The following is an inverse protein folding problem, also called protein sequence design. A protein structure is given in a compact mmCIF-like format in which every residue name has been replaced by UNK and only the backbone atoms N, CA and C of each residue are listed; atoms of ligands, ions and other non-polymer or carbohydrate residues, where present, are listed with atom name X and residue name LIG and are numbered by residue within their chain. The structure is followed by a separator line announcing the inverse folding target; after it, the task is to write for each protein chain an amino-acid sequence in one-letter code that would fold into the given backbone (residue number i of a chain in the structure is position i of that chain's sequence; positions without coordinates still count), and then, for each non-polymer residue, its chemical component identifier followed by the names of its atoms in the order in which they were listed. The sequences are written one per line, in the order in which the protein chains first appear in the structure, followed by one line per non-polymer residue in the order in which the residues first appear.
data_IF_617462573003
#
_entry.id   IF_617462573003
#
_cell.length_a   1.000
_cell.length_b   1.000
_cell.length_c   1.000
_cell.angle_alpha   90.00
_cell.angle_beta   90.00
_cell.angle_gamma   90.00
#
_symmetry.space_group_name_H-M   'P 1'
#
loop_
_entity.id
_entity.type
_entity.pdbx_description
1 polymer ?
#
# COMPACT_ATOMS: atom_id res chain seq x y z
N UNK A 1 10.84 23.34 -40.68
CA UNK A 1 11.82 22.87 -39.83
C UNK A 1 11.90 21.62 -39.09
N UNK A 2 12.06 20.28 -39.56
CA UNK A 2 11.84 18.97 -38.98
C UNK A 2 12.67 18.98 -37.74
N UNK A 3 12.26 18.47 -36.55
CA UNK A 3 12.68 18.07 -35.34
C UNK A 3 13.58 17.67 -35.10
N UNK A 4 14.32 17.82 -34.54
CA UNK A 4 15.55 17.11 -34.21
C UNK A 4 15.48 15.41 -33.48
N UNK A 5 16.09 14.23 -34.16
CA UNK A 5 15.97 13.43 -33.65
C UNK A 5 16.01 13.06 -32.26
N UNK A 6 14.80 12.19 -31.52
CA UNK A 6 14.87 12.02 -30.54
C UNK A 6 16.37 11.14 -30.12
N UNK A 7 16.97 10.79 -29.22
CA UNK A 7 18.14 9.98 -29.18
C UNK A 7 17.54 8.59 -28.81
N UNK A 8 17.33 7.62 -29.51
CA UNK A 8 17.56 6.35 -29.08
C UNK A 8 18.10 5.82 -28.66
N UNK A 9 18.54 5.81 -26.96
CA UNK A 9 19.59 5.28 -26.49
C UNK A 9 19.25 3.91 -25.85
N UNK A 10 19.57 2.83 -27.00
CA UNK A 10 19.15 1.34 -26.94
C UNK A 10 19.84 0.86 -25.60
N UNK A 11 18.76 0.62 -24.81
CA UNK A 11 19.11 -0.19 -23.52
C UNK A 11 20.26 -1.32 -23.59
N UNK A 12 21.25 -1.04 -23.28
CA UNK A 12 22.71 -1.96 -23.13
C UNK A 12 23.03 -3.43 -22.78
N UNK A 13 21.98 -4.21 -22.95
CA UNK A 13 21.76 -5.85 -22.71
C UNK A 13 23.58 -6.00 -22.04
N UNK A 14 23.26 -6.15 -20.62
CA UNK A 14 24.28 -7.08 -19.83
C UNK A 14 25.22 -6.39 -18.64
N UNK A 15 24.06 -4.71 -18.31
CA UNK A 15 24.81 -3.97 -16.80
C UNK A 15 23.47 -4.31 -16.03
N UNK A 16 24.49 -4.99 -14.87
CA UNK A 16 23.19 -5.00 -13.70
C UNK A 16 22.74 -3.87 -13.13
N UNK A 17 21.07 -4.03 -12.62
CA UNK A 17 20.67 -3.21 -12.06
C UNK A 17 20.84 -2.40 -11.60
N UNK A 18 20.84 -1.09 -11.19
CA UNK A 18 21.74 -0.03 -10.08
C UNK A 18 20.84 -0.38 -8.72
N UNK A 19 21.24 -0.89 -7.65
CA UNK A 19 21.08 -0.68 -6.59
C UNK A 19 22.17 -0.47 -5.69
N UNK A 20 21.65 0.25 -4.70
CA UNK A 20 23.05 0.65 -3.47
C UNK A 20 22.71 2.36 -2.91
N UNK A 21 23.64 2.29 -1.90
CA UNK A 21 23.56 4.01 -1.37
C UNK A 21 24.56 4.75 -2.53
N UNK A 22 24.20 5.94 -2.21
CA UNK A 22 25.23 7.32 -2.95
C UNK A 22 24.91 8.34 -1.82
N UNK A 23 25.74 9.18 -1.98
CA UNK A 23 25.90 10.22 -0.95
C UNK A 23 26.18 11.67 -1.81
N UNK A 24 26.08 12.87 -1.02
CA UNK A 24 26.11 13.82 -2.01
C UNK A 24 26.78 14.50 -0.82
N UNK A 25 27.93 15.56 -0.55
CA UNK A 25 28.38 16.36 0.11
C UNK A 25 27.52 18.06 0.15
N UNK A 26 26.25 18.31 1.14
CA UNK A 26 25.59 19.52 1.81
C UNK A 26 26.88 20.71 1.62
N UNK A 27 27.02 22.00 1.76
CA UNK A 27 27.72 22.93 1.71
C UNK A 27 26.46 23.49 2.68
N UNK A 28 26.45 23.88 3.79
CA UNK A 28 25.52 24.91 4.85
C UNK A 28 27.18 26.17 5.20
N UNK A 29 26.32 27.17 4.47
CA UNK A 29 27.00 28.07 5.69
C UNK A 29 26.11 28.59 6.96
N UNK A 30 26.95 28.18 7.87
CA UNK A 30 26.68 28.71 9.39
C UNK A 30 26.88 29.67 9.89
N UNK A 31 26.09 30.93 10.14
CA UNK A 31 26.32 32.37 11.23
C UNK A 31 26.56 33.68 10.29
N UNK A 32 25.96 34.56 10.72
CA UNK A 32 25.94 36.17 10.01
C UNK A 32 27.25 36.60 10.58
N UNK A 33 28.19 35.97 10.67
CA UNK A 33 29.77 36.14 10.22
C UNK A 33 30.17 35.35 9.18
N UNK A 34 29.44 34.30 8.82
CA UNK A 34 30.49 33.09 7.53
C UNK A 34 31.45 32.41 7.57
N UNK A 35 32.05 31.99 9.58
CA UNK A 35 33.12 31.64 9.95
C UNK A 35 32.86 30.11 9.87
N UNK A 36 32.04 29.40 9.65
CA UNK A 36 32.10 28.07 9.59
C UNK A 36 31.07 27.29 8.13
N UNK A 37 31.83 26.43 7.27
CA UNK A 37 31.59 25.81 6.61
C UNK A 37 31.35 24.19 6.91
N UNK A 38 29.87 24.13 7.62
CA UNK A 38 29.51 22.44 7.72
C UNK A 38 29.43 21.59 6.55
N UNK A 39 30.24 21.03 6.30
CA UNK A 39 29.80 19.70 5.31
C UNK A 39 29.45 18.82 5.90
N UNK A 40 27.64 18.30 5.21
CA UNK A 40 27.41 17.43 5.66
C UNK A 40 26.72 16.33 4.70
N UNK A 41 27.40 15.28 4.89
CA UNK A 41 27.14 14.18 4.14
C UNK A 41 25.54 13.50 3.87
N UNK A 42 24.81 13.70 2.49
CA UNK A 42 23.28 13.00 2.86
C UNK A 42 23.86 12.03 1.83
N UNK A 43 23.01 10.70 2.76
CA UNK A 43 23.04 9.68 1.83
C UNK A 43 21.25 9.31 1.08
N UNK A 44 21.10 8.96 0.00
CA UNK A 44 20.36 8.50 -0.85
C UNK A 44 20.66 6.67 -0.88
N UNK A 45 19.41 6.15 -0.70
CA UNK A 45 19.11 4.70 -1.39
C UNK A 45 18.51 5.03 -3.08
N UNK A 46 19.12 4.32 -4.02
CA UNK A 46 19.04 4.34 -5.31
C UNK A 46 18.84 2.88 -5.48
N UNK A 47 17.53 3.18 -6.48
CA UNK A 47 16.91 1.49 -7.23
C UNK A 47 16.54 1.40 -8.50
N UNK A 48 16.83 1.02 -9.71
CA UNK A 48 16.29 1.59 -10.94
C UNK A 48 14.78 0.47 -11.27
N UNK A 49 14.22 1.52 -12.07
CA UNK A 49 12.99 1.08 -11.65
C UNK A 49 12.22 0.29 -13.19
N UNK A 50 12.88 0.40 -13.83
CA UNK A 50 12.72 -0.29 -15.68
C UNK A 50 14.28 -0.52 -16.29
N UNK A 51 13.94 -1.37 -17.25
CA UNK A 51 15.19 -1.14 -18.24
C UNK A 51 15.74 0.09 -19.14
N UNK A 52 14.72 0.82 -19.20
CA UNK A 52 15.14 2.38 -19.73
C UNK A 52 16.09 3.19 -19.01
N UNK A 53 16.75 2.38 -17.64
CA UNK A 53 17.51 2.89 -17.18
C UNK A 53 17.20 4.30 -15.98
N UNK A 54 15.93 4.62 -16.15
CA UNK A 54 15.25 5.13 -14.41
C UNK A 54 15.54 4.94 -13.40
N UNK A 55 16.25 5.91 -12.47
CA UNK A 55 16.49 5.31 -11.16
C UNK A 55 15.86 5.97 -10.01
N UNK A 56 14.87 5.79 -9.26
CA UNK A 56 14.32 6.02 -8.08
C UNK A 56 15.15 6.30 -7.20
N UNK A 57 15.00 7.28 -6.33
CA UNK A 57 16.08 7.84 -5.41
C UNK A 57 15.31 8.05 -3.90
N UNK A 58 15.83 7.86 -2.70
CA UNK A 58 15.08 8.33 -1.57
C UNK A 58 16.22 8.72 -0.66
N UNK A 59 15.62 9.64 -0.02
CA UNK A 59 16.85 9.71 1.24
C UNK A 59 16.68 8.83 2.27
N UNK A 60 17.93 8.79 2.75
CA UNK A 60 17.97 7.76 3.89
C UNK A 60 17.99 8.54 5.41
N UNK A 61 16.81 7.67 6.04
CA UNK A 61 16.63 8.47 7.78
C UNK A 61 17.88 8.17 8.03
N UNK A 62 17.79 9.38 9.64
CA UNK A 62 19.16 8.70 10.27
C UNK A 62 19.11 7.47 10.75
N UNK A 63 18.13 6.26 10.69
CA UNK A 63 17.85 5.02 10.84
C UNK A 63 18.38 4.26 9.52
N UNK A 64 19.24 4.78 8.58
CA UNK A 64 19.88 4.45 7.44
C UNK A 64 18.11 3.57 6.43
N UNK A 65 16.68 4.11 6.96
CA UNK A 65 15.76 3.11 5.73
C UNK A 65 15.43 4.50 4.87
N UNK A 66 15.03 4.13 3.84
CA UNK A 66 15.05 5.09 2.65
C UNK A 66 13.48 5.39 3.01
N UNK A 67 13.18 6.92 3.27
CA UNK A 67 12.15 7.41 3.39
C UNK A 67 11.53 8.75 2.85
N UNK A 68 10.62 9.38 2.90
CA UNK A 68 9.61 10.14 1.90
C UNK A 68 9.79 10.02 0.44
N UNK A 69 9.35 11.00 -0.39
CA UNK A 69 8.83 10.99 -1.54
C UNK A 69 9.87 9.90 -2.88
N UNK A 70 9.55 9.13 -3.61
CA UNK A 70 10.77 8.72 -4.41
C UNK A 70 10.97 10.10 -5.78
N UNK A 71 12.08 10.14 -5.75
CA UNK A 71 12.73 11.39 -6.67
C UNK A 71 13.00 10.27 -8.04
N UNK A 72 12.66 10.99 -9.70
CA UNK A 72 13.28 9.89 -10.22
C UNK A 72 14.78 10.83 -11.37
N UNK A 73 16.04 10.14 -11.46
CA UNK A 73 17.10 10.41 -12.18
C UNK A 73 17.32 9.35 -13.27
N UNK A 74 18.30 9.88 -14.00
CA UNK A 74 18.71 9.21 -14.99
C UNK A 74 20.03 8.49 -14.28
N UNK A 75 20.36 7.51 -14.53
CA UNK A 75 21.31 6.76 -14.85
C UNK A 75 22.55 7.72 -14.58
N UNK A 76 23.03 8.50 -15.64
CA UNK A 76 23.86 9.20 -15.67
C UNK A 76 23.85 10.30 -14.50
N UNK A 77 22.98 10.75 -14.19
CA UNK A 77 22.98 11.41 -13.34
C UNK A 77 23.53 11.29 -12.05
N UNK A 78 22.96 9.90 -11.67
CA UNK A 78 23.34 9.34 -10.48
C UNK A 78 24.76 9.29 -10.43
N UNK A 79 25.50 8.56 -11.65
CA UNK A 79 27.08 8.31 -11.30
C UNK A 79 27.74 9.50 -11.55
N UNK A 80 27.14 10.51 -11.89
CA UNK A 80 28.14 11.89 -12.37
C UNK A 80 27.77 12.39 -10.95
N UNK A 81 26.85 12.86 -10.31
CA UNK A 81 26.28 13.85 -9.33
C UNK A 81 26.41 13.21 -7.87
N UNK A 82 26.17 11.57 -7.60
CA UNK A 82 26.17 10.95 -6.71
C UNK A 82 27.78 10.22 -6.61
N UNK A 83 27.97 10.16 -4.97
CA UNK A 83 29.33 8.92 -4.79
C UNK A 83 28.68 7.71 -4.22
N UNK A 84 29.00 6.32 -4.97
CA UNK A 84 28.76 5.26 -4.02
C UNK A 84 29.32 4.75 -3.06
N UNK A 85 28.44 4.33 -2.23
CA UNK A 85 28.73 3.47 -0.58
C UNK A 85 28.15 2.86 -0.10
N UNK A 86 28.80 1.79 -0.93
CA UNK A 86 28.81 0.00 -0.94
C UNK A 86 28.42 -0.22 0.59
N UNK A 87 29.49 0.06 1.40
CA UNK A 87 29.61 0.22 3.03
C UNK A 87 28.46 0.67 3.75
N UNK A 88 27.68 1.43 3.35
CA UNK A 88 26.66 1.92 3.96
C UNK A 88 25.41 0.58 3.51
N UNK A 89 25.32 0.57 1.82
CA UNK A 89 24.52 -0.31 1.74
C UNK A 89 24.45 -1.69 2.58
N UNK A 90 25.64 -2.34 2.66
CA UNK A 90 25.72 -3.80 2.94
C UNK A 90 25.72 -3.82 4.25
N UNK A 91 26.03 -2.87 4.86
CA UNK A 91 26.12 -3.20 6.31
C UNK A 91 25.11 -2.34 7.35
N UNK A 92 24.51 -1.27 6.91
CA UNK A 92 23.59 -0.57 7.03
C UNK A 92 22.16 -0.73 6.54
N UNK A 93 22.24 -0.44 5.26
CA UNK A 93 20.62 -0.56 4.96
C UNK A 93 20.03 -1.81 4.51
N UNK A 94 20.93 -2.69 4.05
CA UNK A 94 20.04 -3.94 3.97
C UNK A 94 19.77 -5.18 4.93
N UNK A 95 20.63 -5.02 6.41
CA UNK A 95 20.03 -5.10 7.26
C UNK A 95 18.66 -4.53 8.41
N UNK A 96 19.09 -3.23 8.07
CA UNK A 96 17.66 -2.81 8.67
C UNK A 96 16.31 -2.88 8.12
N UNK A 97 16.46 -2.42 6.79
CA UNK A 97 15.21 -3.21 5.88
C UNK A 97 14.59 -4.99 6.05
N UNK A 98 15.96 -5.83 6.59
CA UNK A 98 15.50 -7.09 6.17
C UNK A 98 14.70 -7.58 7.77
N UNK A 99 15.44 -6.57 8.80
CA UNK A 99 14.78 -6.44 10.13
C UNK A 99 13.21 -5.94 9.83
N UNK A 100 13.67 -4.71 8.94
CA UNK A 100 11.61 -3.75 9.22
C UNK A 100 10.66 -5.07 8.85
N UNK A 101 11.02 -5.78 7.37
CA UNK A 101 10.26 -6.43 6.34
C UNK A 101 9.92 -7.78 7.50
N UNK A 102 11.03 -8.88 8.54
CA UNK A 102 10.80 -9.61 9.48
C UNK A 102 9.61 -9.50 10.78
N UNK A 103 9.84 -7.78 10.62
CA UNK A 103 8.81 -7.09 12.27
C UNK A 103 7.68 -7.07 11.75
N UNK A 104 7.44 -6.89 10.69
CA UNK A 104 6.49 -7.09 9.73
C UNK A 104 5.04 -7.89 9.48
N UNK A 105 6.25 -9.06 8.73
CA UNK A 105 5.90 -10.38 9.01
C UNK A 105 5.16 -10.98 10.22
N UNK A 106 6.26 -10.96 11.53
CA UNK A 106 6.05 -10.83 12.85
C UNK A 106 4.53 -10.42 13.37
N UNK A 107 4.57 -9.19 13.52
CA UNK A 107 2.90 -8.43 13.59
C UNK A 107 2.36 -8.83 12.60
N UNK A 108 1.96 -9.23 11.66
CA UNK A 108 0.88 -9.65 10.49
C UNK A 108 0.41 -11.07 11.47
N UNK A 109 1.64 -12.01 11.63
CA UNK A 109 1.04 -13.44 11.96
C UNK A 109 0.51 -12.56 13.65
N UNK A 110 0.90 -12.15 14.53
CA UNK A 110 0.26 -11.75 15.61
C UNK A 110 -1.17 -11.18 15.54
N UNK A 111 -1.28 -10.50 14.66
CA UNK A 111 -2.66 -10.18 13.91
C UNK A 111 -3.37 -11.44 13.58
N UNK A 112 -2.85 -12.49 12.72
CA UNK A 112 -4.11 -13.42 12.15
C UNK A 112 -4.18 -14.50 13.17
N UNK A 113 -3.24 -14.52 14.29
CA UNK A 113 -3.89 -15.20 16.08
C UNK A 113 -4.76 -14.58 16.76
N UNK A 114 -4.90 -13.05 16.25
CA UNK A 114 -5.57 -13.27 17.26
C UNK A 114 -5.28 -11.96 18.80
N UNK A 115 -3.79 -12.19 18.72
CA UNK A 115 -2.55 -11.83 19.47
C UNK A 115 -2.40 -10.25 19.57
N UNK A 116 -3.82 -9.46 19.45
CA UNK A 116 -3.91 -8.09 18.73
C UNK A 116 -3.05 -6.94 19.57
N UNK A 117 -2.53 -7.29 21.04
CA UNK A 117 -1.96 -6.43 21.58
C UNK A 117 -0.27 -6.61 21.58
N UNK A 118 0.34 -8.01 21.10
CA UNK A 118 1.18 -8.15 20.60
C UNK A 118 1.54 -7.37 19.39
N UNK A 119 0.51 -7.51 18.31
CA UNK A 119 0.29 -7.17 16.82
C UNK A 119 0.69 -5.62 17.15
N UNK A 120 -0.29 -5.05 17.95
CA UNK A 120 -0.02 -3.32 18.24
C UNK A 120 1.26 -2.87 18.75
N UNK A 121 2.15 -3.56 19.32
CA UNK A 121 3.49 -3.46 19.69
C UNK A 121 4.42 -3.75 18.92
N UNK A 122 4.31 -4.43 18.19
CA UNK A 122 4.97 -4.36 16.62
C UNK A 122 5.09 -3.45 16.08
N UNK A 123 3.90 -3.76 15.30
CA UNK A 123 3.63 -2.33 14.55
C UNK A 123 3.92 -1.23 14.50
N UNK A 124 3.62 -0.58 15.91
CA UNK A 124 4.33 0.51 17.02
C UNK A 124 5.90 0.81 16.90
N UNK A 125 6.50 -0.94 16.63
CA UNK A 125 7.98 -0.52 16.61
C UNK A 125 8.48 -0.10 15.39
N UNK A 126 8.22 -0.45 14.79
CA UNK A 126 8.34 -0.60 12.93
C UNK A 126 7.95 1.11 12.70
N UNK A 127 6.54 1.49 12.68
CA UNK A 127 6.85 3.00 12.94
C UNK A 127 7.23 4.21 13.56
N UNK A 128 8.12 3.69 14.72
CA UNK A 128 9.03 4.16 15.78
C UNK A 128 10.82 4.50 14.62
N UNK A 129 10.95 3.40 13.54
CA UNK A 129 11.78 3.61 12.81
C UNK A 129 11.44 4.27 11.29
N UNK A 130 10.39 4.08 11.17
CA UNK A 130 9.54 4.43 9.76
C UNK A 130 8.44 4.89 9.74
N UNK A 131 8.40 6.08 9.93
CA UNK A 131 7.11 6.77 10.65
C UNK A 131 5.89 6.49 9.48
N UNK A 132 6.40 6.36 7.98
CA UNK A 132 5.65 6.36 6.77
C UNK A 132 5.29 5.02 6.63
N UNK A 133 5.64 3.98 6.99
CA UNK A 133 5.86 2.68 6.63
C UNK A 133 4.39 2.54 6.58
N UNK A 134 4.07 2.10 5.15
CA UNK A 134 2.49 1.82 4.70
C UNK A 134 1.70 0.78 5.32
N UNK A 135 2.72 -0.48 5.04
CA UNK A 135 1.81 -1.74 5.81
C UNK A 135 2.03 -2.40 6.94
N UNK A 136 2.61 -1.25 7.78
CA UNK A 136 2.52 -0.99 9.75
C UNK A 136 1.70 -0.23 9.36
N UNK A 137 1.53 0.74 9.14
CA UNK A 137 0.23 1.93 9.56
C UNK A 137 -1.17 1.07 8.93
N UNK A 138 -1.19 0.35 7.90
CA UNK A 138 -2.62 -0.25 7.84
C UNK A 138 -2.44 -1.79 8.90
N UNK A 139 -1.58 -2.57 9.16
CA UNK A 139 -1.70 -3.26 9.88
C UNK A 139 -1.79 -2.83 11.43
N UNK A 140 -1.68 -1.61 12.16
CA UNK A 140 -2.07 -1.26 13.14
C UNK A 140 -3.30 -0.80 13.29
N UNK A 141 -3.87 0.01 12.12
CA UNK A 141 -4.95 0.58 11.70
C UNK A 141 -6.05 -1.00 12.16
N UNK A 142 -5.81 -1.63 11.01
CA UNK A 142 -6.81 -3.18 10.88
C UNK A 142 -6.80 -3.73 12.83
N UNK A 143 -5.19 -3.65 13.22
CA UNK A 143 -5.48 -3.94 14.84
C UNK A 143 -6.63 -3.72 15.63
N UNK A 144 -6.85 -1.90 15.84
CA UNK A 144 -7.52 -0.88 16.16
C UNK A 144 -9.04 -1.43 15.42
N UNK A 145 -9.49 -1.86 14.68
CA UNK A 145 -10.74 -1.76 14.08
C UNK A 145 -10.85 -3.55 14.41
N UNK A 146 -10.22 -3.73 14.56
CA UNK A 146 -10.58 -5.95 14.99
C UNK A 146 -10.79 -5.40 16.44
N UNK A 147 -10.31 -4.43 17.49
CA UNK A 147 -10.33 -4.75 18.65
C UNK A 147 -11.58 -3.33 18.93
N UNK A 148 -11.95 -3.12 17.81
CA UNK A 148 -13.27 -2.06 17.84
C UNK A 148 -13.13 -0.69 18.51
N UNK A 149 -11.90 -0.23 18.64
CA UNK A 149 -10.91 0.57 19.33
C UNK A 149 -11.63 1.94 18.30
N UNK A 150 -12.26 2.55 17.81
CA UNK A 150 -12.90 3.60 16.51
C UNK A 150 -11.50 4.89 17.05
N UNK A 151 -11.40 5.11 18.37
CA UNK A 151 -11.22 6.51 18.31
C UNK A 151 -9.27 6.11 17.74
N UNK A 152 -8.81 5.05 18.05
CA UNK A 152 -7.32 4.60 18.06
C UNK A 152 -7.05 4.10 16.14
N UNK A 153 -8.20 3.96 15.50
CA UNK A 153 -8.57 3.80 14.17
C UNK A 153 -8.63 4.83 13.55
N UNK A 154 -9.09 5.85 14.06
CA UNK A 154 -9.17 7.07 13.68
C UNK A 154 -8.11 7.63 13.16
N UNK A 155 -7.26 8.03 14.60
CA UNK A 155 -6.07 8.47 14.55
C UNK A 155 -5.31 8.06 13.19
N UNK A 156 -4.90 6.46 13.61
CA UNK A 156 -3.95 6.11 12.62
C UNK A 156 -5.00 5.88 11.02
N UNK A 157 -6.14 5.71 10.86
CA UNK A 157 -6.80 6.61 9.56
C UNK A 157 -6.36 7.68 8.92
N UNK A 158 -6.07 9.03 9.92
CA UNK A 158 -5.42 10.05 9.94
C UNK A 158 -4.31 10.13 9.05
N UNK A 159 -3.28 9.67 9.90
CA UNK A 159 -2.05 9.26 9.27
C UNK A 159 -1.88 8.97 8.14
N UNK A 160 -2.56 7.40 7.49
CA UNK A 160 -2.72 7.04 6.57
C UNK A 160 -2.57 7.72 5.29
N UNK A 161 -3.94 8.78 5.45
CA UNK A 161 -4.19 9.89 4.86
C UNK A 161 -3.42 10.81 4.26
N UNK A 162 -1.91 10.51 4.78
CA UNK A 162 -1.22 11.94 4.62
C UNK A 162 -0.12 10.97 4.17
N UNK A 163 0.21 10.00 3.78
CA UNK A 163 1.16 8.99 3.40
C UNK A 163 0.78 8.74 1.97
N UNK A 164 1.43 9.31 0.95
CA UNK A 164 1.23 9.55 -0.49
C UNK A 164 1.42 8.08 -1.00
N UNK A 165 2.63 7.27 -0.22
CA UNK A 165 2.99 6.07 -0.24
C UNK A 165 2.16 5.07 -0.56
N UNK A 166 1.20 5.58 0.54
CA UNK A 166 -0.28 4.56 0.57
C UNK A 166 -1.26 4.73 0.00
N UNK A 167 -1.21 5.12 -1.16
CA UNK A 167 -2.07 5.92 -2.23
C UNK A 167 -1.61 5.03 -3.65
N UNK A 168 -0.66 4.48 -3.53
CA UNK A 168 -0.31 3.85 -5.08
C UNK A 168 -0.50 2.01 -5.35
N UNK A 169 -1.01 2.02 -6.83
CA UNK A 169 -1.51 0.25 -7.08
C UNK A 169 -0.80 -0.54 -6.76
N UNK A 170 0.40 -0.76 -6.20
CA UNK A 170 1.00 -1.84 -5.47
C UNK A 170 0.31 -2.15 -3.65
N UNK A 171 0.23 -0.86 -3.14
CA UNK A 171 -1.01 -1.53 -2.28
C UNK A 171 -2.38 -1.30 -2.18
N UNK A 172 -3.03 -1.67 -3.98
CA UNK A 172 -4.33 -1.67 -3.74
C UNK A 172 -5.43 -2.14 -2.73
N UNK A 173 -4.66 -3.72 -2.69
CA UNK A 173 -5.12 -4.75 -1.55
C UNK A 173 -5.56 -4.28 -0.49
N UNK A 174 -4.76 -3.60 0.42
CA UNK A 174 -5.06 -3.10 1.20
C UNK A 174 -6.41 -1.90 1.23
N UNK A 175 -6.59 -1.12 0.28
CA UNK A 175 -7.84 -0.04 0.08
C UNK A 175 -9.27 -1.46 1.13
N UNK A 176 -9.11 -2.39 0.46
CA UNK A 176 -10.49 -3.16 0.54
C UNK A 176 -10.50 -3.59 1.99
N UNK A 177 -9.53 -4.29 2.53
CA UNK A 177 -9.59 -4.95 4.00
C UNK A 177 -10.19 -3.72 5.21
N UNK A 178 -8.83 -2.73 5.07
CA UNK A 178 -9.32 -2.08 5.89
C UNK A 178 -10.46 -0.60 5.78
N UNK A 179 -11.12 -0.47 4.24
CA UNK A 179 -12.14 0.22 3.98
C UNK A 179 -13.37 -0.79 4.76
N UNK A 180 -13.74 -1.92 4.65
CA UNK A 180 -14.69 -2.74 5.00
C UNK A 180 -14.75 -2.46 6.27
N UNK A 181 -13.66 -2.98 7.50
CA UNK A 181 -13.30 -2.66 8.87
C UNK A 181 -14.12 -1.51 9.29
N UNK A 182 -14.37 -0.53 8.59
CA UNK A 182 -14.11 1.04 9.45
C UNK A 182 -15.34 1.00 8.85
N UNK A 183 -16.09 0.48 7.71
CA UNK A 183 -17.82 0.31 7.50
C UNK A 183 -18.43 0.08 8.70
N UNK A 184 -17.61 -1.66 8.67
CA UNK A 184 -18.49 -2.53 9.54
C UNK A 184 -18.28 -1.95 10.99
N UNK A 185 -17.77 -1.14 11.43
CA UNK A 185 -17.49 -0.58 12.72
C UNK A 185 -18.44 0.88 12.65
N UNK A 186 -18.72 0.78 11.45
CA UNK A 186 -19.84 2.09 11.43
C UNK A 186 -19.36 3.84 11.69
N UNK A 187 -17.90 3.75 10.97
CA UNK A 187 -16.43 4.72 10.35
C UNK A 187 -16.74 5.04 9.50
N UNK A 188 -18.26 5.47 8.67
CA UNK A 188 -18.69 5.42 7.29
C UNK A 188 -18.31 6.66 6.77
N UNK A 189 -18.09 7.70 7.32
CA UNK A 189 -17.70 9.11 6.96
C UNK A 189 -15.74 8.81 6.19
N UNK A 190 -15.11 8.14 7.74
CA UNK A 190 -13.73 7.78 7.08
C UNK A 190 -13.71 6.43 6.16
N UNK A 191 -14.44 5.55 6.16
CA UNK A 191 -14.63 4.82 4.69
C UNK A 191 -14.67 5.56 3.62
N UNK A 192 -15.95 6.52 3.44
CA UNK A 192 -16.02 6.67 1.96
C UNK A 192 -14.79 7.95 1.62
N UNK A 193 -14.45 8.58 3.10
CA UNK A 193 -13.27 9.53 2.33
C UNK A 193 -11.90 8.29 2.13
N UNK A 194 -11.70 7.63 2.14
CA UNK A 194 -10.62 6.55 2.30
C UNK A 194 -11.37 5.85 0.65
N UNK A 195 -12.23 5.33 0.71
CA UNK A 195 -12.89 4.70 -0.98
C UNK A 195 -12.55 6.04 -2.01
N UNK A 196 -12.84 6.72 -1.36
CA UNK A 196 -12.54 8.23 -2.62
C UNK A 196 -11.42 8.24 -2.93
N UNK A 197 -10.27 8.10 -2.16
CA UNK A 197 -8.70 8.51 -2.60
C UNK A 197 -8.36 7.44 -2.80
N UNK A 198 -8.81 6.25 -2.81
CA UNK A 198 -8.58 5.04 -3.29
C UNK A 198 -8.63 4.64 -4.95
N UNK A 199 -10.82 5.46 -5.30
CA UNK A 199 -10.97 5.75 -6.31
C UNK A 199 -10.34 6.27 -7.00
N UNK A 200 -9.46 7.43 -6.83
CA UNK A 200 -8.92 8.67 -7.73
C UNK A 200 -7.39 7.04 -8.52
N UNK A 201 -6.71 6.71 -8.16
CA UNK A 201 -6.44 5.40 -8.35
C UNK A 201 -6.55 4.36 -9.19
N UNK A 202 -7.91 3.85 -8.41
CA UNK A 202 -8.14 3.11 -9.65
C UNK A 202 -10.17 3.70 -10.03
N UNK A 203 -9.98 4.27 -10.92
CA UNK A 203 -11.39 4.77 -11.63
C UNK A 203 -12.54 3.34 -12.18
N UNK A 204 -11.55 2.44 -12.77
CA UNK A 204 -12.30 1.02 -13.28
C UNK A 204 -12.56 0.21 -12.44
N UNK A 205 -12.87 0.14 -10.79
CA UNK A 205 -13.09 -0.58 -10.08
C UNK A 205 -14.33 -0.68 -9.66
N UNK A 206 -15.51 -2.13 -10.30
CA UNK A 206 -16.68 -1.70 -9.82
C UNK A 206 -17.08 -2.34 -8.51
N UNK A 207 -16.14 -3.42 -7.51
CA UNK A 207 -16.23 -3.59 -6.46
C UNK A 207 -16.08 -2.44 -5.48
N UNK A 208 -14.87 -1.67 -5.76
CA UNK A 208 -14.42 -0.31 -5.14
C UNK A 208 -16.17 0.88 -4.75
N UNK A 209 -16.75 0.94 -6.16
CA UNK A 209 -17.92 1.10 -6.05
C UNK A 209 -18.88 0.87 -5.48
N UNK A 210 -19.12 -0.64 -5.33
CA UNK A 210 -20.08 -1.32 -4.43
C UNK A 210 -19.87 -1.09 -3.44
N UNK A 211 -18.74 -1.46 -2.80
CA UNK A 211 -18.38 -1.03 -1.63
C UNK A 211 -18.65 0.38 -0.87
N UNK A 212 -18.57 1.73 -2.27
CA UNK A 212 -18.62 2.78 -1.46
C UNK A 212 -20.34 3.03 -1.49
N UNK A 213 -21.16 2.35 -2.18
CA UNK A 213 -22.62 1.67 -2.26
C UNK A 213 -23.19 1.35 -0.65
N UNK A 214 -22.49 0.12 -0.22
CA UNK A 214 -23.01 -0.25 0.80
C UNK A 214 -22.46 0.59 1.91
N UNK A 215 -21.35 0.98 2.15
CA UNK A 215 -21.40 2.04 3.46
C UNK A 215 -22.71 3.42 3.17
N UNK A 216 -22.36 3.88 2.23
CA UNK A 216 -23.74 4.57 1.54
C UNK A 216 -24.93 4.22 2.17
N UNK A 217 -25.48 3.31 1.89
CA UNK A 217 -26.94 2.54 2.57
C UNK A 217 -26.60 2.41 3.67
N UNK A 218 -25.41 1.84 5.11
CA UNK A 218 -25.35 2.10 5.69
C UNK A 218 -25.84 3.24 6.91
N UNK A 219 -24.92 3.78 6.09
CA UNK A 219 -24.57 5.46 6.82
C UNK A 219 -26.55 6.08 6.22
N UNK A 220 -27.17 5.55 5.59
CA UNK A 220 -28.66 6.07 5.56
C UNK A 220 -28.85 6.72 4.46
N UNK A 221 -27.80 6.94 3.48
CA UNK A 221 -27.83 7.80 2.38
C UNK A 221 -28.53 7.23 0.64
N UNK A 222 -29.36 6.58 1.05
CA UNK A 222 -29.93 5.95 0.06
C UNK A 222 -29.48 6.46 -1.48
N UNK A 223 -30.40 7.78 -1.49
CA UNK A 223 -29.61 8.43 -2.96
C UNK A 223 -28.44 7.77 -3.56
N UNK A 224 -27.95 8.45 -2.77
CA UNK A 224 -26.22 7.96 -3.10
C UNK A 224 -25.95 6.23 -3.15
N UNK A 225 -25.91 5.55 -2.94
CA UNK A 225 -25.72 4.52 -2.67
C UNK A 225 -25.80 4.00 -4.13
N UNK A 226 -28.08 4.04 -4.48
CA UNK A 226 -28.40 3.91 -5.75
C UNK A 226 -27.08 4.71 -6.65
N UNK A 227 -27.16 5.10 -6.73
CA UNK A 227 -25.60 6.45 -7.95
C UNK A 227 -24.42 5.98 -7.75
N UNK A 228 -23.96 5.03 -6.76
CA UNK A 228 -22.72 4.31 -7.09
C UNK A 228 -23.49 3.02 -7.27
N UNK A 229 -23.97 2.28 -6.86
CA UNK A 229 -24.54 1.70 -7.88
C UNK A 229 -24.26 1.02 -9.32
N UNK A 230 -25.68 2.52 -10.03
CA UNK A 230 -25.63 3.13 -11.51
C UNK A 230 -24.50 2.63 -11.81
N UNK A 231 -22.77 3.54 -10.84
CA UNK A 231 -21.58 3.21 -11.26
C UNK A 231 -21.01 2.58 -11.62
N UNK A 232 -21.45 1.10 -10.08
CA UNK A 232 -20.14 0.15 -10.50
C UNK A 232 -21.21 -0.84 -11.83
N UNK A 233 -22.80 -0.68 -12.03
CA UNK A 233 -23.72 -1.06 -13.30
C UNK A 233 -22.92 -0.68 -14.72
N UNK A 234 -22.51 0.45 -14.71
CA UNK A 234 -21.92 1.10 -15.98
C UNK A 234 -20.81 0.50 -16.16
N UNK A 235 -19.69 0.31 -15.10
CA UNK A 235 -18.44 -0.63 -15.22
C UNK A 235 -18.24 -2.05 -15.73
N UNK A 236 -19.67 -2.88 -15.08
CA UNK A 236 -19.50 -3.84 -15.62
C UNK A 236 -21.12 -4.34 -14.97
N UNK A 237 -21.72 -4.23 -16.49
CA UNK A 237 -22.91 -4.88 -16.42
C UNK A 237 -23.59 -6.10 -16.10
N UNK A 238 -22.84 -6.93 -15.83
CA UNK A 238 -22.30 -7.91 -15.48
C UNK A 238 -22.62 -8.72 -14.06
N UNK A 239 -22.20 -7.54 -13.17
CA UNK A 239 -21.74 -7.72 -11.70
C UNK A 239 -23.28 -7.71 -10.67
N UNK A 240 -23.43 -8.88 -10.36
CA UNK A 240 -24.65 -9.70 -10.20
C UNK A 240 -24.51 -9.24 -8.68
N UNK A 241 -23.93 -8.93 -7.81
CA UNK A 241 -23.84 -8.20 -6.25
C UNK A 241 -24.64 -6.92 -6.21
N UNK A 242 -24.18 -5.93 -7.31
CA UNK A 242 -24.55 -4.74 -7.65
C UNK A 242 -26.14 -4.51 -8.02
N UNK A 243 -26.43 -5.63 -8.57
CA UNK A 243 -28.15 -5.81 -9.55
C UNK A 243 -28.73 -6.20 -8.64
N UNK A 244 -28.32 -7.26 -7.49
CA UNK A 244 -29.15 -7.67 -6.74
C UNK A 244 -29.31 -6.82 -5.35
N UNK A 245 -28.40 -5.70 -5.61
CA UNK A 245 -28.31 -4.68 -4.34
C UNK A 245 -29.06 -3.49 -4.99
N UNK A 246 -29.53 -3.18 -6.26
CA UNK A 246 -30.04 -2.22 -6.40
C UNK A 246 -31.67 -2.42 -6.43
N UNK A 247 -32.22 -3.95 -6.87
CA UNK A 247 -33.21 -4.35 -7.00
C UNK A 247 -33.98 -4.80 -5.66
N UNK A 248 -32.42 -4.74 -4.44
CA UNK A 248 -33.30 -4.90 -3.17
C UNK A 248 -33.76 -2.93 -2.47
N UNK A 249 -33.06 -2.27 -3.03
CA UNK A 249 -33.12 -0.65 -2.45
C UNK A 249 -34.49 -0.42 -3.23
N UNK A 250 -34.73 -0.46 -4.81
CA UNK A 250 -35.86 -0.08 -5.52
C UNK A 250 -36.90 -1.14 -4.91
N UNK A 251 -37.00 -2.30 -4.55
CA UNK A 251 -37.93 -3.08 -3.45
C UNK A 251 -38.73 -1.96 -2.13
N UNK A 252 -37.33 -1.55 -1.54
CA UNK A 252 -37.43 -1.20 -0.32
C UNK A 252 -38.61 0.44 -0.46
N UNK A 253 -38.37 1.16 -1.67
CA UNK A 253 -38.54 2.26 -2.18
C UNK A 253 -40.24 2.30 -2.90
N UNK A 254 -40.47 0.93 -3.28
CA UNK A 254 -42.14 0.29 -3.40
C UNK A 254 -42.99 -0.06 -2.48
N UNK A 255 -42.18 0.06 -1.13
CA UNK A 255 -43.10 -0.84 0.19
C UNK A 255 -42.86 -2.51 -0.38
N UNK A 256 -42.32 -3.01 -1.21
CA UNK A 256 -41.71 -4.73 -1.22
C UNK A 256 -40.47 -4.88 -0.44
N UNK A 257 -40.85 -6.00 0.55
CA UNK A 257 -39.73 -6.97 0.91
C UNK A 257 -39.26 -7.65 0.60
N UNK A 258 -38.09 -7.24 -0.92
CA UNK A 258 -37.21 -8.29 -1.01
C UNK A 258 -36.14 -8.24 0.28
N UNK A 259 -35.82 -9.62 0.21
CA UNK A 259 -34.39 -9.63 1.49
C UNK A 259 -33.16 -9.09 1.52
N UNK A 260 -32.52 -8.39 1.65
CA UNK A 260 -31.41 -7.70 1.98
C UNK A 260 -30.36 -8.81 1.34
N UNK A 261 -29.68 -8.33 -0.16
CA UNK A 261 -28.91 -9.39 -1.02
C UNK A 261 -28.09 -10.15 0.81
N UNK A 262 -27.63 -11.38 0.67
CA UNK A 262 -26.06 -11.58 1.37
C UNK A 262 -24.95 -10.62 1.24
N UNK A 263 -24.19 -10.62 2.38
CA UNK A 263 -23.51 -9.32 2.41
C UNK A 263 -22.07 -10.22 1.98
N UNK A 264 -22.34 -10.91 0.85
CA UNK A 264 -20.99 -11.37 0.77
C UNK A 264 -20.20 -10.50 0.21
N UNK A 265 -18.70 -10.63 0.58
CA UNK A 265 -17.50 -9.24 0.50
C UNK A 265 -17.23 -8.91 -0.76
N UNK A 266 -17.58 -8.76 -2.07
CA UNK A 266 -16.81 -8.90 -3.26
C UNK A 266 -15.81 -7.93 -2.70
N UNK A 267 -14.83 -9.07 -2.90
CA UNK A 267 -13.02 -8.27 -2.68
C UNK A 267 -12.80 -8.08 -4.31
N UNK A 268 -12.12 -7.55 -4.92
CA UNK A 268 -11.44 -7.39 -6.71
C UNK A 268 -10.46 -8.53 -6.63
N UNK A 269 -10.90 -9.35 -7.42
CA UNK A 269 -9.78 -10.63 -7.80
C UNK A 269 -8.28 -9.58 -7.15
N UNK A 270 -7.53 -10.22 -6.12
CA UNK A 270 -6.26 -9.60 -5.73
C UNK A 270 -5.47 -10.53 -6.82
N UNK A 271 -5.03 -9.68 -8.03
CA UNK A 271 -3.97 -9.78 -8.88
C UNK A 271 -2.74 -9.68 -8.13
N UNK A 272 -2.46 -11.37 -8.15
CA UNK A 272 -1.13 -11.74 -7.44
C UNK A 272 0.19 -10.87 -7.86
N UNK A 273 0.84 -10.09 -7.22
CA UNK A 273 2.47 -9.53 -7.25
C UNK A 273 2.86 -10.49 -8.40
N UNK A 274 3.54 -9.82 -9.18
CA UNK A 274 4.68 -10.74 -10.02
C UNK A 274 5.88 -11.48 -9.04
N UNK A 275 5.69 -12.59 -8.71
CA UNK A 275 6.81 -12.91 -7.77
C UNK A 275 6.47 -13.77 -6.58
N UNK A 276 5.21 -13.70 -6.40
CA UNK A 276 4.45 -15.07 -5.07
C UNK A 276 4.60 -16.35 -6.16
N UNK A 277 5.55 -16.63 -5.36
CA UNK A 277 5.76 -17.74 -5.58
C UNK A 277 4.36 -19.27 -5.22
N UNK A 278 3.87 -19.74 -5.94
CA UNK A 278 2.97 -20.18 -5.52
C UNK A 278 3.32 -21.31 -4.47
N UNK A 279 2.59 -21.63 -2.92
CA UNK A 279 3.03 -22.40 -2.42
C UNK A 279 2.78 -23.75 -2.84
N UNK A 280 4.15 -24.99 -3.12
CA UNK A 280 3.18 -26.09 -3.16
C UNK A 280 1.90 -26.46 -2.63
N UNK A 281 0.85 -26.94 -3.23
CA UNK A 281 -0.53 -27.79 -2.31
C UNK A 281 0.13 -28.82 -1.76
N UNK A 282 -0.30 -28.83 -0.67
CA UNK A 282 -0.01 -29.90 0.95
C UNK A 282 -0.62 -31.23 0.15
N UNK A 283 -0.17 -31.97 -0.54
CA UNK A 283 -0.62 -32.95 -0.92
C UNK A 283 -1.09 -33.52 0.64
N UNK A 284 -2.73 -33.82 0.61
CA UNK A 284 -2.93 -34.46 1.59
C UNK A 284 -2.34 -35.75 2.20
N UNK A 285 -2.90 -36.15 3.31
CA UNK A 285 -1.98 -37.57 4.01
C UNK A 285 -2.57 -39.04 3.34
N UNK A 286 -1.41 -39.05 2.22
CA UNK A 286 -1.33 -40.70 1.86
C UNK A 286 -1.50 -41.83 2.83
N UNK A 287 -3.13 -42.57 2.87
CA UNK A 287 -3.16 -43.52 3.76
C UNK A 287 -1.84 -44.04 3.34
N UNK A 288 -1.26 -44.41 4.23
CA UNK A 288 -0.49 -45.93 4.64
C UNK A 288 -0.71 -47.44 4.47
N UNK A 289 -0.16 -48.02 3.70
CA UNK A 289 -1.26 -49.52 3.37
C UNK A 289 -0.59 -49.82 4.58
N UNK A 290 -1.65 -50.88 5.11
CA UNK A 290 -1.79 -51.86 6.37
C UNK A 290 -0.81 -53.13 5.72
N UNK A 291 0.14 -53.42 6.72
CA UNK A 291 0.99 -54.84 6.12
C UNK A 291 0.29 -55.80 6.73
N UNK A 292 -0.08 -56.47 5.58
CA UNK A 292 -0.88 -57.93 5.71
C UNK A 292 -0.04 -59.18 5.52
N UNK A 293 -0.31 -59.88 7.00
CA UNK A 293 0.42 -61.63 7.07
C UNK A 293 1.91 -62.07 6.56
#
# INVERSE_FOLDING_TARGET
MPEPPVPHTRAVAGQKPVKGVFSIDSQQLLGIAGISRASQRIFFYAEQQDEQGRVAIQRLSRAFIPSGTKRFITREQLLTQYQPEPSIYLNKVVPVMRRLEEAVGTADTHRQRQELFAAEFEYKSILRLDEEHVKAAFGLGLTYLERQEKHNADAVFHKIMRIDAAFLPEHKHLYNEFGIQMRKLGMYDEAMRYYSRAYLLCRTDEHLLYNMARTLFEKGRLKSSRAMLGKALRLNAGFPEAKAFLAFLESRERGETLAEPPLEEVAPPVDKPPGALDAPEDPGPQARPTPGV
#
